data_IF_077748338559
#
_entry.id   IF_077748338559
#
_cell.length_a   1.000
_cell.length_b   1.000
_cell.length_c   1.000
_cell.angle_alpha   90.00
_cell.angle_beta   90.00
_cell.angle_gamma   90.00
#
_symmetry.space_group_name_H-M   'P 1'
#
loop_
_entity.id
_entity.type
_entity.pdbx_description
1 polymer ?
#
# COMPACT_ATOMS: atom_id res chain seq x y z
N UNK A 1 -22.46 -11.01 51.06
CA UNK A 1 -21.51 -10.82 50.11
C UNK A 1 -20.79 -11.54 49.54
N UNK A 2 -21.20 -11.38 48.43
CA UNK A 2 -20.55 -12.52 47.02
C UNK A 2 -19.68 -11.78 46.31
N UNK A 3 -18.41 -11.67 47.27
CA UNK A 3 -17.50 -11.23 46.20
C UNK A 3 -17.68 -12.57 44.93
N UNK A 4 -17.18 -11.41 43.51
CA UNK A 4 -16.82 -12.51 42.42
C UNK A 4 -15.16 -12.55 42.61
N UNK A 5 -14.71 -13.57 42.92
CA UNK A 5 -13.28 -13.82 43.03
C UNK A 5 -12.96 -13.46 41.47
N UNK A 6 -11.82 -12.59 40.92
CA UNK A 6 -11.55 -12.05 39.61
C UNK A 6 -12.60 -11.16 38.62
N UNK A 7 -13.35 -10.68 39.06
CA UNK A 7 -14.18 -9.71 38.68
C UNK A 7 -13.70 -8.49 37.68
N UNK A 8 -12.43 -8.14 38.25
CA UNK A 8 -11.40 -6.87 37.75
C UNK A 8 -11.23 -7.45 36.49
N UNK A 9 -10.49 -9.10 36.46
CA UNK A 9 -10.07 -9.43 35.21
C UNK A 9 -10.93 -10.02 34.53
N UNK A 10 -11.63 -10.45 34.51
CA UNK A 10 -12.97 -10.73 33.92
C UNK A 10 -13.55 -9.42 33.37
N UNK A 11 -13.82 -8.43 33.48
CA UNK A 11 -14.19 -7.17 33.69
C UNK A 11 -13.18 -6.56 32.15
N UNK A 12 -11.82 -6.71 32.74
CA UNK A 12 -10.77 -6.14 31.50
C UNK A 12 -10.62 -7.22 30.46
N UNK A 13 -10.86 -8.31 30.44
CA UNK A 13 -10.69 -9.39 29.41
C UNK A 13 -11.99 -9.00 28.48
N UNK A 14 -13.61 -9.02 29.04
CA UNK A 14 -14.96 -8.32 28.43
C UNK A 14 -14.22 -7.47 27.59
N UNK A 15 -13.60 -5.98 27.99
CA UNK A 15 -13.69 -5.09 27.19
C UNK A 15 -12.64 -5.34 26.31
N UNK A 16 -11.05 -5.70 26.42
CA UNK A 16 -10.05 -5.99 25.61
C UNK A 16 -10.97 -6.75 24.28
N UNK A 17 -11.45 -8.04 24.43
CA UNK A 17 -12.15 -8.63 23.50
C UNK A 17 -13.62 -7.41 22.65
N UNK A 18 -14.12 -7.07 23.16
CA UNK A 18 -14.56 -5.88 22.75
C UNK A 18 -13.97 -4.55 21.58
N UNK A 19 -12.89 -4.33 22.49
CA UNK A 19 -11.71 -3.27 21.53
C UNK A 19 -11.17 -4.31 20.29
N UNK A 20 -11.10 -5.36 20.66
CA UNK A 20 -10.48 -6.08 19.13
C UNK A 20 -11.89 -6.62 18.16
N UNK A 21 -12.86 -6.76 18.54
CA UNK A 21 -14.26 -6.54 17.74
C UNK A 21 -14.17 -5.29 16.98
N UNK A 22 -14.00 -4.59 17.89
CA UNK A 22 -14.13 -2.95 16.93
C UNK A 22 -13.23 -2.37 16.26
N UNK A 23 -12.01 -2.86 16.53
CA UNK A 23 -11.07 -2.87 15.83
C UNK A 23 -10.94 -3.57 14.43
N UNK A 24 -11.51 -4.85 14.31
CA UNK A 24 -11.40 -5.79 13.42
C UNK A 24 -12.36 -4.87 12.65
N UNK A 25 -13.62 -4.36 12.92
CA UNK A 25 -14.85 -4.40 12.47
C UNK A 25 -14.70 -2.90 11.53
N UNK A 26 -14.72 -2.03 12.60
CA UNK A 26 -14.67 -0.92 12.56
C UNK A 26 -13.02 0.09 11.76
N UNK A 27 -12.05 -0.19 12.61
CA UNK A 27 -11.05 0.82 12.24
C UNK A 27 -10.32 0.08 11.17
N UNK A 28 -10.43 -0.86 11.30
CA UNK A 28 -8.82 -1.81 10.06
C UNK A 28 -9.55 -1.46 8.89
N UNK A 29 -10.66 -1.97 8.83
CA UNK A 29 -11.26 -1.25 7.45
C UNK A 29 -10.95 0.15 6.63
N UNK A 30 -11.64 1.17 7.75
CA UNK A 30 -11.94 2.41 7.11
C UNK A 30 -10.38 2.79 7.13
N UNK A 31 -9.30 2.40 8.21
CA UNK A 31 -8.05 2.43 7.52
C UNK A 31 -7.64 1.96 6.25
N UNK A 32 -8.01 0.91 6.11
CA UNK A 32 -7.35 0.07 4.80
C UNK A 32 -8.45 1.23 3.49
N UNK A 33 -9.27 1.03 3.95
CA UNK A 33 -10.11 2.04 2.37
C UNK A 33 -9.56 3.85 2.71
N UNK A 34 -9.20 4.77 3.45
CA UNK A 34 -8.41 5.38 3.19
C UNK A 34 -7.10 5.92 2.63
N UNK A 35 -6.71 4.76 3.05
CA UNK A 35 -5.18 4.66 2.17
C UNK A 35 -5.43 4.17 0.58
N UNK A 36 -6.40 3.28 0.61
CA UNK A 36 -6.52 3.06 -0.90
C UNK A 36 -7.14 4.54 -1.72
N UNK A 37 -8.10 4.99 -1.06
CA UNK A 37 -8.91 6.50 -1.73
C UNK A 37 -7.33 7.25 -2.04
N UNK A 38 -6.44 7.48 -1.46
CA UNK A 38 -5.49 8.14 -1.32
C UNK A 38 -4.67 8.45 -2.86
N UNK A 39 -4.39 6.36 -2.73
CA UNK A 39 -3.76 5.67 -3.83
C UNK A 39 -4.47 5.82 -5.40
N UNK A 40 -5.93 5.27 -5.24
CA UNK A 40 -6.53 5.51 -6.25
C UNK A 40 -6.40 6.91 -7.15
N UNK A 41 -6.89 8.34 -6.47
CA UNK A 41 -6.50 9.63 -6.15
C UNK A 41 -5.08 9.60 -7.26
N UNK A 42 -4.01 9.55 -6.35
CA UNK A 42 -3.15 9.29 -7.15
C UNK A 42 -2.58 9.00 -8.60
N UNK A 43 -3.22 7.13 -8.19
CA UNK A 43 -3.16 6.73 -9.69
C UNK A 43 -3.67 7.45 -10.70
N UNK A 44 -5.17 8.15 -10.49
CA UNK A 44 -5.63 8.70 -11.89
C UNK A 44 -5.45 10.12 -11.66
N UNK A 45 -4.32 10.40 -10.84
CA UNK A 45 -3.83 12.06 -11.28
C UNK A 45 -2.66 12.35 -11.93
N UNK A 46 -1.92 10.65 -11.92
CA UNK A 46 -0.99 11.05 -12.52
C UNK A 46 -0.17 9.80 -13.72
N UNK A 47 -1.74 8.93 -13.96
CA UNK A 47 -2.22 8.23 -14.45
C UNK A 47 -1.08 6.62 -14.51
N UNK A 48 -0.86 6.43 -13.01
CA UNK A 48 -0.17 5.67 -12.40
C UNK A 48 -1.32 3.97 -12.28
N UNK A 49 -0.82 2.85 -12.81
CA UNK A 49 -1.61 1.47 -12.30
C UNK A 49 -1.02 1.47 -10.53
N UNK A 50 -1.89 1.88 -9.84
CA UNK A 50 -1.63 1.82 -8.84
C UNK A 50 -2.79 0.40 -7.95
N UNK A 51 -2.79 -0.22 -8.89
CA UNK A 51 -3.74 -1.43 -8.07
C UNK A 51 -2.98 -2.33 -7.41
N UNK A 52 -1.84 -2.91 -8.20
CA UNK A 52 -0.86 -3.59 -7.09
C UNK A 52 -0.36 -3.12 -5.69
N UNK A 53 -0.49 -2.33 -5.54
CA UNK A 53 -0.03 -1.74 -4.11
C UNK A 53 -1.34 -1.55 -3.36
N UNK A 54 -2.44 -1.56 -3.91
CA UNK A 54 -3.87 -1.29 -3.18
C UNK A 54 -3.85 -3.03 -3.07
N UNK A 55 -3.83 -3.50 -3.97
CA UNK A 55 -4.04 -5.33 -3.27
C UNK A 55 -2.92 -5.77 -2.40
N UNK A 56 -1.86 -5.22 -2.42
CA UNK A 56 -0.80 -5.61 -1.39
C UNK A 56 -1.22 -5.02 -0.32
N UNK A 57 -1.86 -4.39 0.12
CA UNK A 57 -2.46 -3.44 1.90
C UNK A 57 -2.60 -4.89 2.78
N UNK A 58 -2.18 -4.75 3.55
CA UNK A 58 -2.24 -5.68 4.98
C UNK A 58 -3.09 -4.93 6.30
N UNK A 59 -3.59 -5.21 6.82
CA UNK A 59 -3.80 -4.99 8.17
C UNK A 59 -4.34 -6.26 9.46
N UNK A 60 -3.47 -6.10 10.47
CA UNK A 60 -3.32 -6.94 11.57
C UNK A 60 -3.78 -6.41 12.51
N UNK A 61 -4.90 -7.33 13.37
CA UNK A 61 -4.76 -6.84 14.72
C UNK A 61 -4.66 -7.74 15.57
N UNK A 62 -3.46 -7.02 16.75
CA UNK A 62 -2.99 -7.48 17.89
C UNK A 62 -3.18 -7.33 18.76
N UNK A 63 -3.43 -9.03 19.99
CA UNK A 63 -3.72 -8.34 21.28
C UNK A 63 -2.35 -8.54 21.72
N UNK A 64 -1.61 -7.53 22.77
CA UNK A 64 -0.11 -7.40 23.44
C UNK A 64 -0.53 -6.88 24.76
N UNK A 65 -1.04 -7.80 25.73
CA UNK A 65 -0.99 -7.64 26.99
C UNK A 65 -2.49 -6.96 27.41
N UNK A 66 -2.35 -5.88 27.86
CA UNK A 66 -3.79 -4.99 28.21
C UNK A 66 -3.63 -4.29 27.37
N UNK A 67 -3.63 -4.14 25.87
CA UNK A 67 -3.93 -3.21 24.88
C UNK A 67 -4.28 -4.41 23.45
N UNK A 68 -4.78 -3.43 22.68
CA UNK A 68 -5.06 -3.79 21.08
C UNK A 68 -4.56 -2.71 20.50
N UNK A 69 -3.87 -3.73 19.25
CA UNK A 69 -3.26 -3.01 18.46
C UNK A 69 -3.33 -3.26 17.09
N UNK A 70 -3.69 -2.20 16.19
CA UNK A 70 -4.30 -2.10 15.24
C UNK A 70 -2.67 -1.83 13.92
N UNK A 71 -2.37 -2.98 13.13
CA UNK A 71 -1.23 -2.68 12.51
C UNK A 71 -1.60 -2.91 10.79
N UNK A 72 -1.07 -1.79 10.16
CA UNK A 72 -1.59 -1.85 8.51
C UNK A 72 0.06 -1.49 7.75
N UNK A 73 0.22 -1.81 6.79
CA UNK A 73 1.11 -1.29 6.16
C UNK A 73 1.19 -2.28 4.80
N UNK A 74 2.03 -2.20 3.76
CA UNK A 74 2.46 -2.75 2.46
C UNK A 74 3.94 -2.98 2.59
N UNK A 75 3.99 -3.54 1.42
CA UNK A 75 4.87 -4.38 1.04
C UNK A 75 6.47 -3.24 0.98
N UNK A 76 7.51 -3.60 0.86
CA UNK A 76 8.87 -2.17 0.46
C UNK A 76 8.08 -1.62 -0.72
N UNK A 77 8.28 -1.40 -2.23
CA UNK A 77 8.06 -1.45 -2.79
C UNK A 77 7.17 0.30 -2.52
N UNK A 78 5.80 0.29 -1.71
CA UNK A 78 5.11 0.86 -1.55
C UNK A 78 5.81 1.95 -1.01
N UNK A 79 7.11 2.11 -0.24
CA UNK A 79 7.95 3.40 0.18
C UNK A 79 8.26 4.42 -1.45
N UNK A 80 8.05 3.81 -2.71
CA UNK A 80 8.13 4.37 -3.32
C UNK A 80 7.64 5.27 -4.07
N UNK A 81 5.78 4.98 -3.73
CA UNK A 81 4.96 5.97 -3.35
C UNK A 81 4.47 6.71 -2.89
N UNK A 82 4.90 6.22 -1.49
CA UNK A 82 4.59 6.71 -0.17
C UNK A 82 5.67 8.12 0.03
N UNK A 83 6.85 8.04 -0.63
CA UNK A 83 7.81 9.13 -0.40
C UNK A 83 8.34 9.97 -2.03
N UNK A 84 7.63 9.09 -3.12
CA UNK A 84 8.15 9.60 -4.80
C UNK A 84 9.72 8.77 -4.74
N UNK A 85 10.10 8.96 -6.49
CA UNK A 85 11.30 8.53 -6.44
C UNK A 85 12.06 10.06 -7.51
N UNK A 86 13.19 10.33 -7.64
CA UNK A 86 13.75 11.18 -8.07
C UNK A 86 13.76 10.83 -10.18
N UNK A 87 14.12 11.21 -10.64
CA UNK A 87 14.47 10.77 -11.86
C UNK A 87 15.54 9.92 -11.65
N UNK A 88 15.54 8.67 -12.64
CA UNK A 88 16.79 7.63 -12.66
C UNK A 88 16.51 6.77 -13.34
N UNK A 89 17.85 6.18 -13.78
CA UNK A 89 17.89 5.26 -14.93
C UNK A 89 17.86 3.83 -13.95
N UNK A 90 17.01 2.83 -14.81
CA UNK A 90 17.07 1.49 -14.59
C UNK A 90 17.42 1.05 -15.68
N UNK A 91 18.74 -0.27 -15.26
CA UNK A 91 19.89 -0.81 -15.79
C UNK A 91 19.64 -2.22 -15.46
N UNK A 92 19.92 -3.16 -16.83
CA UNK A 92 19.31 -4.47 -16.14
C UNK A 92 21.03 -5.12 -15.55
N UNK A 93 21.08 -5.26 -14.46
CA UNK A 93 21.95 -4.96 -13.30
C UNK A 93 23.06 -7.20 -13.43
N UNK A 94 21.69 -8.11 -13.81
CA UNK A 94 21.65 -9.18 -13.87
C UNK A 94 21.26 -10.05 -14.73
N UNK A 95 20.96 -9.66 -16.02
CA UNK A 95 19.83 -9.93 -17.23
C UNK A 95 20.49 -9.41 -18.24
N UNK A 96 20.45 -9.70 -19.04
CA UNK A 96 20.87 -9.21 -20.68
C UNK A 96 20.25 -8.40 -20.97
N UNK A 97 19.01 -7.97 -20.80
CA UNK A 97 17.85 -7.14 -21.24
C UNK A 97 16.94 -6.62 -20.13
N UNK A 98 16.20 -5.85 -20.05
CA UNK A 98 14.80 -6.08 -19.65
C UNK A 98 14.01 -5.85 -20.29
N UNK A 99 13.25 -6.98 -19.97
CA UNK A 99 11.94 -7.05 -20.81
C UNK A 99 10.46 -6.98 -20.13
N UNK A 100 9.87 -6.20 -20.82
CA UNK A 100 8.46 -6.01 -20.34
C UNK A 100 7.27 -5.59 -21.72
N UNK A 101 5.87 -5.41 -21.72
CA UNK A 101 5.49 -5.09 -22.63
C UNK A 101 5.17 -3.48 -22.30
N UNK A 102 4.75 -2.99 -23.48
CA UNK A 102 5.00 -1.15 -23.62
C UNK A 102 3.66 -1.25 -24.59
N UNK A 103 2.37 -0.61 -23.56
CA UNK A 103 0.95 -0.89 -24.12
C UNK A 103 0.94 0.42 -25.61
N UNK A 104 1.37 1.69 -25.40
CA UNK A 104 1.59 2.34 -25.93
C UNK A 104 2.56 3.08 -26.15
N UNK A 105 3.61 2.78 -26.59
CA UNK A 105 5.50 2.95 -26.81
C UNK A 105 5.54 4.04 -27.97
N UNK A 106 6.60 4.59 -27.56
CA UNK A 106 6.82 5.58 -29.11
C UNK A 106 6.98 5.02 -30.19
N UNK A 107 7.07 5.75 -31.65
CA UNK A 107 7.13 5.15 -32.96
C UNK A 107 8.17 4.62 -33.13
N UNK A 108 9.64 4.33 -32.80
CA UNK A 108 10.73 3.95 -32.88
C UNK A 108 10.49 2.53 -32.29
N UNK A 109 9.48 2.30 -31.13
CA UNK A 109 9.77 0.54 -30.85
C UNK A 109 8.64 0.08 -31.24
N UNK A 110 7.45 0.70 -32.08
CA UNK A 110 6.48 -0.42 -32.95
C UNK A 110 7.39 -0.51 -34.38
N UNK A 111 8.33 0.03 -34.63
CA UNK A 111 8.96 -0.15 -35.90
C UNK A 111 9.86 -1.04 -35.58
N UNK A 112 10.73 -1.53 -34.21
CA UNK A 112 11.61 -2.30 -34.53
C UNK A 112 11.58 -3.42 -33.42
N UNK A 113 9.82 -3.60 -32.88
CA UNK A 113 9.89 -4.68 -32.24
C UNK A 113 8.53 -4.95 -32.77
N UNK A 114 8.12 -6.29 -31.96
CA UNK A 114 6.98 -6.86 -32.50
C UNK A 114 5.90 -6.60 -31.41
N UNK A 115 4.86 -6.49 -31.86
CA UNK A 115 3.36 -6.45 -31.13
C UNK A 115 3.19 -7.76 -30.28
N UNK A 116 2.80 -7.36 -29.24
CA UNK A 116 2.31 -8.61 -28.39
C UNK A 116 1.56 -8.17 -26.98
N UNK A 117 0.30 -8.86 -26.87
CA UNK A 117 -0.99 -8.52 -26.34
C UNK A 117 -1.51 -7.35 -26.54
N UNK A 118 -1.68 -6.21 -25.72
CA UNK A 118 -2.29 -4.92 -25.88
C UNK A 118 -1.06 -3.87 -26.27
N UNK A 119 0.51 -4.24 -26.42
CA UNK A 119 1.21 -3.68 -26.36
C UNK A 119 2.47 -3.95 -27.76
N UNK A 120 4.05 -4.05 -26.93
CA UNK A 120 4.86 -4.08 -27.95
C UNK A 120 5.85 -4.82 -26.66
N UNK A 121 6.48 -6.06 -26.91
CA UNK A 121 7.56 -6.68 -26.21
C UNK A 121 9.12 -5.63 -26.42
N UNK A 122 9.22 -5.32 -25.06
CA UNK A 122 10.74 -4.47 -25.60
C UNK A 122 11.83 -5.01 -24.91
N UNK A 123 13.40 -4.91 -25.36
CA UNK A 123 14.38 -5.55 -24.96
C UNK A 123 15.48 -4.47 -24.68
N UNK A 124 15.16 -3.85 -23.78
CA UNK A 124 16.06 -2.57 -23.59
C UNK A 124 17.41 -2.54 -22.03
N UNK A 125 18.54 -2.08 -22.85
CA UNK A 125 19.77 -2.35 -21.40
C UNK A 125 19.41 -1.50 -20.75
N UNK A 126 18.92 -0.37 -20.72
CA UNK A 126 18.43 1.21 -19.85
C UNK A 126 16.95 1.43 -20.34
N UNK A 127 16.12 2.06 -19.12
CA UNK A 127 15.16 3.09 -19.28
C UNK A 127 15.27 4.01 -18.33
N UNK A 128 14.97 5.45 -18.85
CA UNK A 128 14.91 6.37 -18.15
C UNK A 128 13.77 6.62 -17.49
N UNK A 129 13.63 6.96 -16.05
CA UNK A 129 12.23 7.64 -15.37
C UNK A 129 12.24 8.88 -14.99
N UNK A 130 11.22 9.15 -15.52
CA UNK A 130 10.98 10.51 -14.56
C UNK A 130 11.06 10.69 -13.12
N UNK A 131 10.86 9.56 -12.83
CA UNK A 131 10.86 9.62 -11.29
C UNK A 131 9.16 9.68 -11.07
N UNK A 132 8.79 9.69 -9.35
CA UNK A 132 7.15 9.48 -9.40
C UNK A 132 7.17 10.89 -7.82
N UNK A 133 5.75 11.52 -8.01
CA UNK A 133 5.47 12.17 -7.02
C UNK A 133 5.18 11.52 -5.78
N UNK A 134 5.59 12.04 -4.58
CA UNK A 134 5.04 11.39 -3.08
C UNK A 134 3.48 11.24 -3.30
N UNK A 135 3.12 10.78 -2.74
CA UNK A 135 1.16 10.04 -2.58
C UNK A 135 1.61 10.50 -1.43
N UNK A 136 2.05 10.09 -0.21
CA UNK A 136 1.90 10.16 1.26
C UNK A 136 0.88 9.41 2.02
N UNK A 137 0.29 8.45 0.90
CA UNK A 137 -0.84 7.80 1.35
C UNK A 137 -1.08 7.32 3.02
N UNK A 138 0.53 6.47 3.14
CA UNK A 138 0.68 6.32 4.75
C UNK A 138 0.71 7.42 5.52
N UNK A 139 1.44 8.44 5.67
CA UNK A 139 1.31 9.95 6.73
C UNK A 139 -0.23 9.96 6.61
N UNK A 140 -0.58 10.50 5.47
CA UNK A 140 -1.73 11.14 5.66
C UNK A 140 -3.40 9.72 5.99
N UNK A 141 -3.32 9.15 6.10
CA UNK A 141 -3.99 8.15 6.65
C UNK A 141 -3.43 8.09 8.30
N UNK A 142 -2.20 8.14 8.40
CA UNK A 142 -1.65 8.20 9.96
C UNK A 142 -1.93 9.66 10.85
N UNK A 143 -2.13 10.52 9.88
CA UNK A 143 -2.53 11.78 10.35
C UNK A 143 -4.18 11.43 10.71
N UNK A 144 -4.79 11.36 9.28
CA UNK A 144 -6.19 10.93 9.14
C UNK A 144 -6.84 10.28 10.78
N UNK A 145 -6.20 9.39 10.90
CA UNK A 145 -6.89 8.59 12.12
C UNK A 145 -6.80 8.93 13.79
N UNK A 146 -5.31 9.90 13.32
CA UNK A 146 -5.38 10.56 14.31
C UNK A 146 -5.95 11.72 14.84
N UNK A 147 -6.58 12.22 13.89
CA UNK A 147 -7.92 13.21 13.80
C UNK A 147 -9.08 13.10 14.11
N UNK A 148 -9.88 11.64 13.08
CA UNK A 148 -10.87 10.90 13.87
C UNK A 148 -11.05 10.81 15.26
N UNK A 149 -10.07 9.74 15.64
CA UNK A 149 -10.21 9.37 17.18
C UNK A 149 -9.53 9.43 18.32
N UNK A 150 -9.66 10.93 17.97
CA UNK A 150 -9.03 11.99 19.40
C UNK A 150 -9.75 12.50 20.61
#
# INVERSE_FOLDING_TARGET
>A
MTSLPNFVEDAREEVLDKLEEYAREEIAPQVQAHAHEILEAYGSEHDYDVKPIIEAGETEIVRRGDRVVVRFGWPEPAIYFERGTVEHVVEAKNADALSFVWEDPPEWVREEFEPEDDGYRVYLQKVEVSGLPESRFIRDTLNWLQAQFR
#
